data_IF_155136800333
#
_entry.id   IF_155136800333
#
_cell.length_a   1.000
_cell.length_b   1.000
_cell.length_c   1.000
_cell.angle_alpha   90.00
_cell.angle_beta   90.00
_cell.angle_gamma   90.00
#
_symmetry.space_group_name_H-M   'P 1'
#
loop_
_entity.id
_entity.type
_entity.pdbx_description
1 polymer ?
#
# COMPACT_ATOMS: atom_id res chain seq x y z
N UNK A 1 -27.05 -69.95 103.15
CA UNK A 1 -25.93 -69.72 102.67
C UNK A 1 -26.00 -69.01 101.48
N UNK A 2 -25.83 -67.43 101.67
CA UNK A 2 -24.34 -67.15 100.98
C UNK A 2 -24.86 -66.99 99.43
N UNK A 3 -25.40 -65.64 98.54
CA UNK A 3 -24.88 -64.76 98.20
C UNK A 3 -24.93 -65.11 96.96
N UNK A 4 -25.01 -63.91 95.49
CA UNK A 4 -25.41 -62.73 95.15
C UNK A 4 -25.58 -62.42 93.81
N UNK A 5 -26.24 -61.24 93.96
CA UNK A 5 -25.76 -59.95 92.45
C UNK A 5 -25.85 -60.34 91.11
N UNK A 6 -25.86 -59.53 90.59
CA UNK A 6 -26.58 -58.52 90.44
C UNK A 6 -27.20 -58.38 88.49
N UNK A 7 -27.89 -57.50 88.49
CA UNK A 7 -27.95 -56.40 87.22
C UNK A 7 -28.02 -56.97 85.74
N UNK A 8 -29.00 -56.51 84.74
CA UNK A 8 -29.22 -55.49 84.06
C UNK A 8 -30.15 -55.72 83.41
N UNK A 9 -31.46 -54.64 83.77
CA UNK A 9 -32.32 -53.29 82.93
C UNK A 9 -33.79 -54.42 81.44
N UNK A 10 -34.56 -54.18 82.73
CA UNK A 10 -35.96 -53.52 82.41
C UNK A 10 -36.05 -52.43 81.25
N UNK A 11 -37.11 -52.77 80.56
CA UNK A 11 -38.66 -52.49 80.32
C UNK A 11 -38.35 -51.01 80.27
N UNK A 12 -39.07 -50.28 79.24
CA UNK A 12 -40.33 -49.36 79.21
C UNK A 12 -40.67 -49.03 77.64
N UNK A 13 -41.91 -49.79 77.26
CA UNK A 13 -43.10 -49.24 76.31
C UNK A 13 -43.49 -48.11 76.37
N UNK A 14 -43.28 -46.84 75.99
CA UNK A 14 -44.28 -45.92 75.96
C UNK A 14 -44.62 -44.88 74.82
N UNK A 15 -45.39 -45.24 74.16
CA UNK A 15 -46.29 -44.55 73.34
C UNK A 15 -46.86 -42.92 74.20
N UNK A 16 -46.07 -41.67 73.63
CA UNK A 16 -46.61 -40.07 73.64
C UNK A 16 -46.91 -39.61 72.99
N UNK A 17 -48.09 -38.56 72.77
CA UNK A 17 -48.71 -38.11 71.92
C UNK A 17 -47.78 -36.94 71.38
N UNK A 18 -48.69 -36.19 70.40
CA UNK A 18 -48.56 -34.78 69.86
C UNK A 18 -47.81 -34.33 70.88
N UNK A 19 -46.73 -33.68 70.63
CA UNK A 19 -46.62 -31.99 70.85
C UNK A 19 -45.37 -31.43 70.13
N UNK A 20 -45.60 -30.15 69.51
CA UNK A 20 -45.17 -29.43 68.22
C UNK A 20 -43.43 -29.33 68.41
N UNK A 21 -43.31 -30.34 67.28
CA UNK A 21 -41.98 -30.48 66.82
C UNK A 21 -41.91 -30.08 65.39
N UNK A 22 -42.92 -28.81 65.22
CA UNK A 22 -42.04 -28.26 63.45
C UNK A 22 -40.83 -27.68 63.67
N UNK A 23 -39.60 -28.30 63.38
CA UNK A 23 -38.22 -28.29 62.38
C UNK A 23 -38.62 -28.23 61.41
N UNK A 24 -37.49 -27.31 60.57
CA UNK A 24 -38.20 -26.20 59.57
C UNK A 24 -37.98 -26.58 58.08
N UNK A 25 -39.74 -27.34 57.40
CA UNK A 25 -39.40 -28.15 56.05
C UNK A 25 -39.65 -26.46 55.78
N UNK A 26 -39.93 -24.87 55.97
CA UNK A 26 -39.72 -23.60 55.25
C UNK A 26 -38.41 -23.03 55.06
N UNK A 27 -37.44 -23.68 55.91
CA UNK A 27 -35.91 -23.08 55.22
C UNK A 27 -35.41 -23.93 54.51
N UNK A 28 -35.36 -25.37 54.62
CA UNK A 28 -35.09 -26.29 53.42
C UNK A 28 -35.29 -26.06 52.00
N UNK A 29 -36.62 -25.51 51.81
CA UNK A 29 -37.51 -25.26 50.54
C UNK A 29 -36.88 -23.43 50.18
N UNK A 30 -36.63 -23.04 51.36
CA UNK A 30 -36.57 -21.48 50.90
C UNK A 30 -34.82 -21.58 50.87
N UNK A 31 -33.77 -22.61 51.15
CA UNK A 31 -32.60 -22.40 50.90
C UNK A 31 -32.67 -23.01 49.40
N UNK A 32 -33.23 -24.50 49.43
CA UNK A 32 -33.23 -24.73 47.91
C UNK A 32 -33.63 -24.06 46.82
N UNK A 33 -34.50 -23.14 47.15
CA UNK A 33 -35.23 -22.25 46.01
C UNK A 33 -33.84 -21.27 45.80
N UNK A 34 -33.35 -20.44 46.78
CA UNK A 34 -32.15 -19.88 47.03
C UNK A 34 -30.53 -20.21 45.73
N UNK A 35 -30.64 -21.70 46.13
CA UNK A 35 -29.75 -22.17 45.31
C UNK A 35 -30.13 -22.45 43.62
N UNK A 36 -31.42 -22.90 43.73
CA UNK A 36 -31.75 -23.06 42.29
C UNK A 36 -31.56 -21.71 41.65
N UNK A 37 -32.33 -20.33 41.98
CA UNK A 37 -31.97 -19.33 41.89
C UNK A 37 -30.38 -19.04 41.12
N UNK A 38 -29.46 -19.38 42.27
CA UNK A 38 -28.18 -18.79 42.25
C UNK A 38 -27.78 -19.61 40.91
N UNK A 39 -28.28 -21.12 40.58
CA UNK A 39 -27.55 -21.86 39.42
C UNK A 39 -28.06 -21.47 38.02
N UNK A 40 -29.77 -20.81 37.86
CA UNK A 40 -30.17 -20.30 36.79
C UNK A 40 -29.21 -18.95 36.55
N UNK A 41 -29.54 -18.19 37.54
CA UNK A 41 -28.36 -16.85 37.49
C UNK A 41 -26.86 -17.05 36.92
N UNK A 42 -26.03 -18.02 37.44
CA UNK A 42 -25.02 -18.49 36.85
C UNK A 42 -25.08 -19.11 35.82
N UNK A 43 -25.75 -20.24 35.45
CA UNK A 43 -26.09 -20.48 34.22
C UNK A 43 -26.43 -19.20 33.13
N UNK A 44 -27.37 -18.63 33.11
CA UNK A 44 -27.55 -17.08 32.18
C UNK A 44 -26.82 -16.62 32.00
N UNK A 45 -25.56 -16.04 33.11
CA UNK A 45 -24.24 -15.48 33.14
C UNK A 45 -23.67 -15.61 32.34
N UNK A 46 -22.95 -17.35 32.17
CA UNK A 46 -22.26 -18.50 31.45
C UNK A 46 -22.83 -18.28 30.10
N UNK A 47 -24.10 -18.50 29.73
CA UNK A 47 -24.28 -18.32 28.29
C UNK A 47 -24.39 -16.95 27.67
N UNK A 48 -24.20 -15.83 28.65
CA UNK A 48 -23.94 -14.50 28.42
C UNK A 48 -22.70 -14.36 27.96
N UNK A 49 -21.94 -14.92 28.37
CA UNK A 49 -20.29 -14.81 28.49
C UNK A 49 -19.85 -15.25 27.20
N UNK A 50 -20.23 -16.58 26.90
CA UNK A 50 -20.40 -17.89 25.71
C UNK A 50 -20.79 -17.01 24.62
N UNK A 51 -21.88 -16.32 24.44
CA UNK A 51 -22.61 -15.11 22.86
C UNK A 51 -21.41 -14.49 23.09
N UNK A 52 -20.93 -13.52 24.04
CA UNK A 52 -19.82 -12.81 24.25
C UNK A 52 -18.35 -12.56 23.51
N UNK A 53 -18.14 -13.88 24.25
CA UNK A 53 -16.66 -15.06 23.48
C UNK A 53 -17.28 -15.31 22.08
N UNK A 54 -18.16 -15.96 21.55
CA UNK A 54 -18.18 -16.05 20.25
C UNK A 54 -18.27 -14.86 19.17
N UNK A 55 -19.14 -13.59 19.57
CA UNK A 55 -18.72 -12.61 18.91
C UNK A 55 -17.55 -11.88 18.88
N UNK A 56 -16.94 -11.70 19.82
CA UNK A 56 -15.39 -11.67 19.97
C UNK A 56 -14.42 -12.07 19.14
N UNK A 57 -14.63 -13.88 18.69
CA UNK A 57 -13.95 -14.06 18.17
C UNK A 57 -14.47 -14.20 16.37
N UNK A 58 -15.61 -13.90 16.04
CA UNK A 58 -15.81 -12.83 14.45
C UNK A 58 -15.43 -12.23 14.58
N UNK A 59 -15.49 -10.88 15.75
CA UNK A 59 -14.64 -9.49 15.50
C UNK A 59 -13.26 -9.84 14.53
N UNK A 60 -12.53 -10.97 15.42
CA UNK A 60 -11.15 -10.92 15.40
C UNK A 60 -11.02 -11.80 13.95
N UNK A 61 -12.11 -12.60 13.66
CA UNK A 61 -11.89 -13.04 12.55
C UNK A 61 -11.84 -12.29 11.32
N UNK A 62 -12.98 -11.44 11.22
CA UNK A 62 -12.78 -10.55 10.41
C UNK A 62 -11.69 -9.70 10.06
N UNK A 63 -11.07 -8.72 11.62
CA UNK A 63 -9.97 -8.34 11.63
C UNK A 63 -9.30 -8.93 11.02
N UNK A 64 -8.84 -10.16 11.22
CA UNK A 64 -7.69 -10.80 10.28
C UNK A 64 -7.59 -11.30 8.61
N UNK A 65 -9.14 -11.11 8.87
CA UNK A 65 -9.35 -11.25 7.26
C UNK A 65 -9.08 -10.08 6.11
N UNK A 66 -9.44 -8.74 7.00
CA UNK A 66 -9.14 -7.18 6.53
C UNK A 66 -7.51 -7.19 6.23
N UNK A 67 -6.92 -7.26 7.46
CA UNK A 67 -5.49 -6.99 7.17
C UNK A 67 -5.00 -8.02 6.46
N UNK A 68 -5.39 -9.25 6.22
CA UNK A 68 -4.71 -9.85 4.91
C UNK A 68 -4.71 -9.13 3.53
N UNK A 69 -6.09 -9.11 3.64
CA UNK A 69 -6.47 -8.16 1.90
C UNK A 69 -6.13 -7.21 1.98
N UNK A 70 -5.21 -6.22 3.44
CA UNK A 70 -4.96 -4.98 3.06
C UNK A 70 -3.16 -4.82 2.76
N UNK A 71 -2.86 -5.79 3.14
CA UNK A 71 -1.41 -6.10 3.44
C UNK A 71 -0.66 -6.44 2.24
N UNK A 72 -1.99 -7.82 0.95
CA UNK A 72 -1.63 -8.11 -0.05
C UNK A 72 -1.59 -6.86 -1.17
N UNK A 73 -2.98 -5.51 -1.13
CA UNK A 73 -2.67 -4.75 -1.59
C UNK A 73 -1.66 -4.03 -1.72
N UNK A 74 -1.36 -3.57 -0.45
CA UNK A 74 0.00 -2.59 0.20
C UNK A 74 0.97 -3.19 -1.13
N UNK A 75 1.25 -4.57 -0.46
CA UNK A 75 2.76 -5.37 -1.39
C UNK A 75 2.60 -4.84 -2.41
N UNK A 76 1.06 -5.44 -3.28
CA UNK A 76 1.48 -4.98 -4.67
C UNK A 76 1.15 -3.65 -5.04
N UNK A 77 0.76 -2.80 -4.56
CA UNK A 77 1.35 -1.16 -4.31
C UNK A 77 2.35 -1.13 -4.60
N UNK A 78 3.31 -1.95 -3.79
CA UNK A 78 4.71 -1.26 -3.12
C UNK A 78 5.47 -1.87 -4.51
N UNK A 79 5.08 -3.16 -4.94
CA UNK A 79 5.92 -3.85 -6.47
C UNK A 79 5.60 -2.56 -7.42
N UNK A 80 4.28 -2.31 -7.88
CA UNK A 80 3.97 -0.96 -8.61
C UNK A 80 4.74 0.34 -8.56
N UNK A 81 5.26 0.89 -7.24
CA UNK A 81 5.44 2.19 -7.14
C UNK A 81 7.31 1.60 -7.48
N UNK A 82 7.99 0.32 -7.13
CA UNK A 82 9.29 -0.10 -7.54
C UNK A 82 9.72 0.18 -9.11
N UNK A 83 8.27 0.26 -9.67
CA UNK A 83 8.63 -0.03 -11.29
C UNK A 83 8.86 1.28 -11.26
N UNK A 84 7.59 1.78 -11.53
CA UNK A 84 7.26 3.36 -11.63
C UNK A 84 8.03 4.62 -11.41
N UNK A 85 9.08 4.03 -9.86
CA UNK A 85 10.33 4.81 -9.60
C UNK A 85 11.17 4.78 -10.64
N UNK A 86 11.49 3.24 -11.12
CA UNK A 86 12.42 2.87 -12.10
C UNK A 86 12.71 3.70 -13.46
N UNK A 87 11.46 3.81 -13.53
CA UNK A 87 10.41 4.01 -15.35
C UNK A 87 10.72 5.39 -15.30
N UNK A 88 10.55 6.56 -14.41
CA UNK A 88 10.85 7.84 -13.84
C UNK A 88 12.30 7.93 -14.07
N UNK A 89 13.17 7.44 -13.14
CA UNK A 89 14.45 7.63 -13.13
C UNK A 89 15.22 7.01 -14.92
N UNK A 90 14.84 6.44 -15.68
CA UNK A 90 15.02 5.90 -17.10
C UNK A 90 15.01 7.23 -17.71
N UNK A 91 13.45 7.52 -17.63
CA UNK A 91 12.82 8.75 -18.96
C UNK A 91 13.53 10.06 -18.24
N UNK A 92 13.93 10.52 -16.79
CA UNK A 92 14.57 11.02 -16.32
C UNK A 92 16.43 11.28 -16.89
N UNK A 93 16.68 10.19 -17.15
CA UNK A 93 18.07 10.31 -17.48
C UNK A 93 18.17 10.49 -19.34
N UNK A 94 17.12 10.01 -20.11
CA UNK A 94 16.49 10.17 -21.38
C UNK A 94 16.48 11.51 -22.15
N UNK A 95 15.66 12.38 -20.96
CA UNK A 95 15.27 13.52 -21.38
C UNK A 95 16.68 14.52 -20.99
N UNK A 96 17.58 14.06 -20.22
CA UNK A 96 18.73 14.78 -20.17
C UNK A 96 19.47 14.56 -21.15
N UNK A 97 20.11 13.31 -21.28
CA UNK A 97 20.33 13.08 -22.33
C UNK A 97 20.27 14.04 -24.07
N UNK A 98 19.01 13.54 -24.28
CA UNK A 98 18.42 14.77 -25.39
C UNK A 98 18.16 15.78 -25.23
N UNK A 99 18.17 16.62 -24.26
CA UNK A 99 18.32 17.82 -23.80
C UNK A 99 19.87 18.65 -24.03
N UNK A 100 21.20 17.78 -23.84
CA UNK A 100 22.20 17.86 -24.58
C UNK A 100 22.54 17.71 -25.69
N UNK A 101 21.76 16.22 -26.50
CA UNK A 101 22.02 16.58 -28.65
C UNK A 101 21.06 17.86 -29.10
N UNK A 102 20.29 18.29 -28.11
CA UNK A 102 19.44 19.38 -28.96
C UNK A 102 20.57 20.74 -28.64
N UNK A 103 20.89 20.71 -27.63
CA UNK A 103 22.27 21.64 -27.05
C UNK A 103 22.91 22.04 -28.10
N UNK A 104 23.52 20.93 -28.49
CA UNK A 104 24.94 20.68 -29.28
C UNK A 104 24.36 21.17 -31.28
N UNK A 105 23.47 20.70 -30.98
CA UNK A 105 22.91 20.64 -32.35
C UNK A 105 22.43 22.16 -32.84
N UNK A 106 21.67 23.01 -31.67
CA UNK A 106 21.52 24.18 -31.53
C UNK A 106 22.71 24.87 -32.18
N UNK A 107 24.16 24.52 -31.23
CA UNK A 107 25.15 25.18 -31.20
C UNK A 107 25.85 25.16 -32.72
N UNK A 108 25.54 23.94 -33.51
CA UNK A 108 26.13 23.28 -34.94
C UNK A 108 25.50 24.12 -35.66
N UNK A 109 24.53 24.48 -36.02
CA UNK A 109 23.44 24.82 -36.82
C UNK A 109 23.33 26.78 -36.58
N UNK A 110 23.79 27.59 -35.32
CA UNK A 110 24.02 28.70 -35.56
C UNK A 110 25.64 28.80 -35.70
N UNK A 111 26.48 27.84 -35.81
CA UNK A 111 28.06 27.91 -36.67
C UNK A 111 27.63 28.10 -37.97
N UNK A 112 26.43 27.09 -38.40
CA UNK A 112 26.52 26.95 -40.42
C UNK A 112 25.61 28.26 -40.54
N UNK A 113 24.60 28.91 -39.74
CA UNK A 113 24.21 29.94 -40.07
C UNK A 113 24.81 31.13 -40.54
N UNK A 114 25.63 31.34 -39.13
CA UNK A 114 26.89 32.41 -39.45
C UNK A 114 28.13 31.94 -40.91
N UNK A 115 28.23 30.33 -40.88
CA UNK A 115 29.25 30.69 -42.13
C UNK A 115 28.35 31.09 -43.29
N UNK A 116 27.12 30.60 -43.35
CA UNK A 116 26.23 30.92 -44.43
C UNK A 116 26.25 32.65 -44.78
N UNK A 117 25.92 32.87 -43.49
CA UNK A 117 25.78 34.51 -43.76
C UNK A 117 27.18 35.02 -43.79
N UNK A 118 28.56 34.86 -43.84
CA UNK A 118 29.70 35.53 -44.19
C UNK A 118 29.97 34.96 -45.55
N UNK A 119 29.33 33.73 -45.91
CA UNK A 119 30.26 33.03 -47.38
C UNK A 119 29.23 33.81 -48.31
N UNK A 120 28.25 34.60 -47.76
CA UNK A 120 26.98 35.33 -48.98
C UNK A 120 27.75 36.98 -49.13
N UNK A 121 28.40 37.36 -48.09
CA UNK A 121 28.44 38.81 -47.73
C UNK A 121 29.77 39.14 -48.30
N UNK A 122 31.10 37.34 -48.40
CA UNK A 122 32.07 38.19 -49.25
C UNK A 122 31.90 37.83 -50.76
N UNK A 123 31.09 37.77 -51.54
CA UNK A 123 30.99 37.33 -52.90
C UNK A 123 31.57 36.13 -53.30
N UNK A 124 31.93 34.93 -51.83
CA UNK A 124 32.31 33.79 -52.04
C UNK A 124 31.71 32.89 -53.10
N UNK A 125 30.41 32.68 -52.90
CA UNK A 125 29.21 32.31 -54.39
C UNK A 125 29.47 32.70 -55.30
N UNK A 126 30.07 33.29 -55.99
CA UNK A 126 30.15 34.00 -57.32
C UNK A 126 31.60 33.51 -57.64
N UNK A 127 32.78 33.87 -56.58
CA UNK A 127 34.19 33.47 -56.79
C UNK A 127 34.28 31.65 -56.92
N UNK A 128 33.24 31.15 -56.20
CA UNK A 128 33.78 29.85 -55.91
C UNK A 128 32.94 29.01 -57.33
N UNK A 129 31.88 29.77 -58.00
CA UNK A 129 31.20 29.55 -59.24
C UNK A 129 32.30 29.92 -60.45
N UNK A 130 32.61 30.80 -60.23
CA UNK A 130 33.43 31.40 -61.49
C UNK A 130 34.81 30.70 -61.70
N UNK A 131 35.66 30.26 -60.80
CA UNK A 131 37.05 29.50 -61.05
C UNK A 131 37.29 28.49 -62.21
N UNK A 132 36.75 29.14 -63.17
CA UNK A 132 37.74 29.07 -64.36
C UNK A 132 38.61 27.62 -64.93
N UNK A 133 37.65 26.08 -64.53
CA UNK A 133 37.98 25.57 -65.36
C UNK A 133 36.40 24.16 -65.72
N UNK A 134 36.05 24.27 -66.87
CA UNK A 134 34.82 23.57 -66.90
C UNK A 134 34.74 21.71 -65.68
N UNK A 135 35.66 21.70 -65.69
CA UNK A 135 36.18 20.13 -65.01
C UNK A 135 35.26 20.43 -63.05
N UNK A 136 35.45 21.87 -62.74
CA UNK A 136 35.51 22.05 -61.50
C UNK A 136 34.39 22.46 -60.91
N UNK A 137 33.22 22.91 -61.75
CA UNK A 137 31.56 23.35 -60.98
C UNK A 137 30.82 22.21 -61.01
N UNK A 138 30.83 21.28 -61.52
CA UNK A 138 30.25 19.86 -61.09
C UNK A 138 30.35 19.81 -59.50
N UNK A 139 32.06 19.65 -59.48
CA UNK A 139 32.55 18.97 -58.15
C UNK A 139 31.90 19.80 -57.02
N UNK A 140 32.07 21.44 -57.15
CA UNK A 140 31.41 22.45 -56.36
C UNK A 140 29.91 22.59 -56.27
N UNK A 141 29.44 21.89 -57.41
CA UNK A 141 28.23 21.59 -56.84
C UNK A 141 27.59 20.24 -56.16
N UNK A 142 28.34 19.39 -56.30
CA UNK A 142 27.87 17.97 -55.34
C UNK A 142 28.37 18.72 -53.93
N UNK A 143 29.35 19.16 -53.93
CA UNK A 143 30.01 20.23 -52.59
C UNK A 143 28.67 20.58 -51.78
N UNK A 144 28.36 21.41 -52.75
CA UNK A 144 27.17 22.44 -51.98
C UNK A 144 25.78 21.36 -51.29
N UNK A 145 25.73 20.74 -52.37
CA UNK A 145 24.31 19.63 -52.86
C UNK A 145 24.70 18.52 -51.08
N UNK A 146 25.85 18.25 -50.89
CA UNK A 146 26.03 17.57 -50.01
C UNK A 146 26.18 18.24 -48.48
N UNK A 147 26.54 19.54 -48.80
CA UNK A 147 26.79 20.56 -47.20
C UNK A 147 24.87 20.62 -47.33
N UNK A 148 23.90 21.30 -48.07
CA UNK A 148 22.86 21.23 -47.77
C UNK A 148 22.08 20.09 -47.72
N UNK A 149 22.54 19.22 -48.03
CA UNK A 149 21.26 17.75 -47.52
C UNK A 149 22.34 17.54 -45.93
N UNK A 150 22.94 17.42 -45.50
CA UNK A 150 23.95 17.37 -44.50
C UNK A 150 23.14 18.42 -43.16
N UNK A 151 22.96 20.07 -43.67
CA UNK A 151 22.45 20.79 -43.25
C UNK A 151 20.64 20.56 -42.72
N UNK A 152 19.78 20.49 -44.18
CA UNK A 152 19.10 19.66 -43.66
C UNK A 152 18.40 18.51 -43.16
N UNK A 153 19.35 17.26 -43.21
CA UNK A 153 19.00 16.83 -41.51
C UNK A 153 19.09 16.83 -40.67
N UNK A 154 20.01 17.80 -40.05
CA UNK A 154 20.72 18.75 -39.19
C UNK A 154 19.06 19.41 -38.35
N UNK A 155 18.70 20.40 -39.49
CA UNK A 155 17.86 20.95 -38.99
C UNK A 155 16.33 19.86 -38.72
N UNK A 156 16.16 18.86 -39.42
CA UNK A 156 14.93 17.91 -39.15
C UNK A 156 14.87 16.98 -38.59
N UNK A 157 16.55 16.81 -37.67
CA UNK A 157 16.40 16.11 -36.67
C UNK A 157 16.36 16.82 -35.53
N UNK A 158 16.65 18.23 -35.80
CA UNK A 158 16.75 18.80 -34.61
C UNK A 158 15.41 19.25 -34.22
N UNK A 159 14.32 19.63 -34.94
CA UNK A 159 12.98 19.55 -34.42
C UNK A 159 12.93 17.97 -34.33
N UNK A 160 12.64 16.89 -34.67
CA UNK A 160 12.09 15.93 -34.57
C UNK A 160 12.70 15.76 -32.80
N UNK A 161 13.75 15.73 -32.71
CA UNK A 161 14.32 16.08 -31.41
C UNK A 161 13.56 16.94 -29.71
N UNK A 162 13.48 18.06 -30.52
CA UNK A 162 12.28 19.00 -30.02
C UNK A 162 10.88 18.40 -29.94
N UNK A 163 10.29 17.52 -30.27
CA UNK A 163 9.36 17.40 -30.62
C UNK A 163 9.43 16.06 -29.59
N UNK A 164 10.22 15.00 -29.41
CA UNK A 164 10.37 13.96 -28.78
C UNK A 164 10.24 14.71 -27.30
N UNK A 165 11.76 15.53 -27.05
CA UNK A 165 11.74 16.51 -25.70
C UNK A 165 10.57 17.05 -24.97
N UNK A 166 9.32 17.53 -26.25
CA UNK A 166 8.58 17.88 -25.43
C UNK A 166 7.46 16.35 -24.61
N UNK A 167 7.42 15.57 -25.69
CA UNK A 167 6.39 14.23 -25.64
C UNK A 167 6.63 13.53 -24.25
N UNK A 168 8.29 13.46 -24.26
CA UNK A 168 8.54 12.89 -22.92
C UNK A 168 8.88 13.50 -21.70
N UNK A 169 8.97 15.46 -21.58
CA UNK A 169 8.41 15.61 -20.50
C UNK A 169 7.11 15.36 -19.79
N UNK A 170 6.13 15.57 -20.94
CA UNK A 170 4.73 15.26 -20.45
C UNK A 170 4.25 14.40 -19.95
N UNK A 171 4.41 12.99 -20.67
CA UNK A 171 5.01 11.66 -19.66
C UNK A 171 5.43 11.65 -18.48
N UNK A 172 6.99 12.59 -18.19
CA UNK A 172 7.74 12.10 -17.06
C UNK A 172 6.61 13.19 -16.28
N UNK A 173 5.90 13.89 -16.32
CA UNK A 173 5.03 15.09 -15.34
C UNK A 173 3.38 13.75 -15.10
N UNK A 174 2.92 13.37 -16.14
CA UNK A 174 2.12 12.37 -15.80
C UNK A 174 2.69 10.74 -14.98
N UNK A 175 3.92 11.09 -15.23
CA UNK A 175 4.32 9.25 -14.18
C UNK A 175 4.58 10.09 -13.06
N UNK A 176 5.28 10.71 -12.64
CA UNK A 176 5.48 11.38 -11.40
C UNK A 176 4.26 11.73 -10.91
N UNK A 177 2.62 12.92 -11.50
CA UNK A 177 1.79 12.85 -10.62
C UNK A 177 1.13 11.25 -10.39
N UNK A 178 1.41 10.24 -11.21
CA UNK A 178 0.94 8.89 -10.80
C UNK A 178 1.35 8.18 -9.83
N UNK A 179 2.75 9.14 -9.61
CA UNK A 179 3.97 7.99 -8.79
C UNK A 179 3.58 8.86 -6.82
N UNK A 180 2.80 10.02 -6.95
CA UNK A 180 2.90 10.70 -5.85
C UNK A 180 1.31 10.57 -5.31
N UNK A 181 0.70 10.07 -6.26
CA UNK A 181 -0.73 9.55 -5.76
C UNK A 181 -0.99 8.51 -5.59
N UNK A 182 0.11 7.13 -5.94
CA UNK A 182 0.21 5.83 -5.69
C UNK A 182 1.08 6.08 -3.84
N UNK A 183 1.94 6.71 -3.93
CA UNK A 183 2.56 7.09 -2.45
C UNK A 183 1.62 7.39 -1.44
N UNK A 184 0.96 8.20 -1.78
CA UNK A 184 -0.42 8.56 -0.72
C UNK A 184 -1.33 7.57 -0.75
N UNK A 185 -1.64 6.79 -1.52
CA UNK A 185 -2.07 5.31 -1.50
C UNK A 185 -1.62 4.57 -0.39
N UNK A 186 -0.19 4.27 -0.54
CA UNK A 186 0.45 3.22 0.14
C UNK A 186 0.40 4.04 1.67
N UNK A 187 0.61 4.83 1.89
CA UNK A 187 0.71 5.69 3.20
C UNK A 187 -0.72 5.05 3.91
N UNK A 188 -1.66 5.92 3.15
CA UNK A 188 -3.22 5.22 3.79
C UNK A 188 -3.33 3.70 4.27
N UNK A 189 -2.64 2.72 3.45
CA UNK A 189 -3.11 1.29 3.44
C UNK A 189 -2.15 1.17 4.41
N UNK A 190 -0.99 1.87 4.57
CA UNK A 190 -0.43 1.57 5.84
C UNK A 190 -0.77 1.94 7.39
N UNK A 191 -1.39 3.40 7.12
CA UNK A 191 -2.13 3.96 7.92
C UNK A 191 -3.77 3.12 8.95
N UNK A 192 -4.46 2.18 7.76
CA UNK A 192 -5.04 1.08 8.02
C UNK A 192 -4.85 -0.36 8.41
N UNK A 193 -3.57 -0.50 8.15
CA UNK A 193 -2.84 -1.63 8.95
C UNK A 193 -2.87 -1.34 10.43
N UNK A 194 -2.08 -0.13 10.65
CA UNK A 194 -1.66 -0.03 11.92
C UNK A 194 -2.60 0.28 12.86
N UNK A 195 -4.00 0.89 12.63
CA UNK A 195 -5.04 0.97 13.20
C UNK A 195 -5.69 -0.68 13.66
N UNK A 196 -6.22 -1.53 12.21
CA UNK A 196 -6.23 -2.98 12.45
C UNK A 196 -5.77 -3.46 13.42
N UNK A 197 -4.30 -3.42 13.02
CA UNK A 197 -3.60 -4.27 14.41
C UNK A 197 -3.65 -3.66 15.63
N UNK A 198 -3.88 -2.08 16.15
CA UNK A 198 -4.09 -1.52 17.47
C UNK A 198 -5.55 -2.06 17.98
N UNK A 199 -6.57 -1.93 16.98
CA UNK A 199 -7.94 -2.58 17.62
C UNK A 199 -7.56 -4.38 17.53
N UNK A 200 -7.38 -4.87 16.77
CA UNK A 200 -7.04 -6.72 17.25
C UNK A 200 -5.97 -6.25 18.54
N UNK A 201 -5.05 -6.19 18.93
CA UNK A 201 -4.53 -6.12 20.00
C UNK A 201 -5.74 -5.71 21.56
N UNK A 202 -6.07 -4.62 21.07
CA UNK A 202 -6.89 -3.93 22.41
C UNK A 202 -8.18 -5.17 22.42
N UNK A 203 -8.71 -5.78 21.27
CA UNK A 203 -9.60 -6.75 21.61
C UNK A 203 -9.13 -7.94 22.08
N UNK A 204 -8.05 -8.17 21.79
CA UNK A 204 -7.35 -9.78 22.67
C UNK A 204 -7.19 -9.45 23.69
N UNK A 205 -6.50 -8.18 24.27
CA UNK A 205 -6.27 -8.03 26.04
C UNK A 205 -7.63 -7.95 26.63
N UNK A 206 -8.92 -7.46 26.08
CA UNK A 206 -10.54 -8.04 27.01
C UNK A 206 -10.34 -9.00 26.98
N UNK A 207 -9.74 -10.00 26.85
CA UNK A 207 -10.38 -11.74 26.76
C UNK A 207 -9.15 -11.99 27.91
#
# INVERSE_FOLDING_TARGET
MAKGLSLFILLFSVLVLAEDARLPEVKLTEDLNKVVQKFDQQKSQLLNVEVEHRKVLGDIFSINSELKETSEKRAKLQNKLVSAEADVKYLSRDIAKLKIKISDQKKWLGRRLRAIYKFHNMGSLSIFLNKSFKGNLDRNMRYLKSIADRDYELINSYQKNLFELQAKNQELKGNVKTLVSRQKQLSNLETELDVAQETKSKILGKI
#
